data_IF_765570661927
#
_entry.id   IF_765570661927
#
_cell.length_a   1.000
_cell.length_b   1.000
_cell.length_c   1.000
_cell.angle_alpha   90.00
_cell.angle_beta   90.00
_cell.angle_gamma   90.00
#
_symmetry.space_group_name_H-M   'P 1'
#
loop_
_entity.id
_entity.type
_entity.pdbx_description
1 polymer ?
#
# COMPACT_ATOMS: atom_id res chain seq x y z
N UNK A 1 -0.77 -30.15 8.73
CA UNK A 1 -1.22 -29.23 9.77
C UNK A 1 -0.52 -27.55 8.84
N UNK A 2 -2.00 -26.94 9.34
CA UNK A 2 -2.25 -25.31 8.12
C UNK A 2 -1.00 -24.63 8.94
N UNK A 3 -0.46 -23.91 8.14
CA UNK A 3 0.31 -23.49 8.41
C UNK A 3 -1.06 -21.72 9.03
N UNK A 4 -0.81 -21.03 10.01
CA UNK A 4 -1.65 -20.20 10.24
C UNK A 4 -1.34 -18.58 9.69
N UNK A 5 -2.68 -18.32 8.99
CA UNK A 5 -2.53 -16.73 8.12
C UNK A 5 -1.97 -15.93 9.04
N UNK A 6 -1.62 -15.33 10.30
CA UNK A 6 -1.47 -14.76 11.10
C UNK A 6 -0.95 -15.22 12.26
N UNK A 7 0.07 -14.35 12.68
CA UNK A 7 1.16 -14.92 13.58
C UNK A 7 0.68 -14.38 14.86
N UNK A 8 1.20 -14.69 16.15
CA UNK A 8 0.47 -14.45 17.65
C UNK A 8 0.88 -12.84 18.03
N UNK A 9 0.83 -11.96 17.47
CA UNK A 9 0.97 -10.39 16.91
C UNK A 9 0.06 -9.71 15.79
N UNK A 10 -0.74 -10.31 15.65
CA UNK A 10 -1.39 -10.20 14.81
C UNK A 10 -0.98 -8.95 13.31
N UNK A 11 0.69 -10.01 13.22
CA UNK A 11 1.11 -9.74 12.04
C UNK A 11 0.98 -10.18 10.43
N UNK A 12 0.60 -9.86 9.13
CA UNK A 12 0.21 -10.48 8.05
C UNK A 12 1.10 -11.47 7.92
N UNK A 13 0.80 -12.49 7.76
CA UNK A 13 1.68 -13.55 7.18
C UNK A 13 1.74 -13.55 5.39
N UNK A 14 1.17 -13.22 4.45
CA UNK A 14 0.65 -13.48 3.41
C UNK A 14 0.28 -11.57 2.97
N UNK A 15 0.69 -11.07 2.05
CA UNK A 15 0.70 -10.22 1.38
C UNK A 15 -0.14 -10.11 -0.57
N UNK A 16 -0.76 -9.71 -0.66
CA UNK A 16 -0.99 -9.74 -2.15
C UNK A 16 -1.23 -8.16 -2.69
N UNK A 17 -0.57 -8.18 -3.67
CA UNK A 17 -0.66 -6.79 -4.24
C UNK A 17 -1.49 -6.89 -6.06
N UNK A 18 -2.13 -5.52 -5.96
CA UNK A 18 -3.28 -5.31 -7.11
C UNK A 18 -2.28 -4.43 -7.87
N UNK A 19 -2.03 -4.83 -9.39
CA UNK A 19 -1.00 -3.49 -10.29
C UNK A 19 0.05 -3.37 -10.11
N UNK A 20 0.52 -4.30 -9.22
CA UNK A 20 2.22 -4.21 -9.05
C UNK A 20 3.16 -3.84 -10.25
N UNK A 21 4.03 -3.34 -10.44
CA UNK A 21 4.69 -3.42 -11.31
C UNK A 21 6.40 -4.16 -10.74
N UNK A 22 6.70 -4.31 -9.85
CA UNK A 22 7.87 -4.53 -8.81
C UNK A 22 8.77 -5.48 -9.77
N UNK A 23 9.38 -5.51 -9.85
CA UNK A 23 10.56 -6.69 -10.77
C UNK A 23 10.50 -6.22 -12.32
N UNK A 24 9.50 -5.62 -12.79
CA UNK A 24 8.88 -5.94 -14.69
C UNK A 24 9.48 -4.01 -14.61
N UNK A 25 10.85 -3.63 -14.92
CA UNK A 25 11.66 -2.40 -15.78
C UNK A 25 10.88 -2.00 -16.82
N UNK A 26 10.61 -2.83 -17.61
CA UNK A 26 10.28 -2.32 -18.76
C UNK A 26 8.64 -2.70 -19.42
N UNK A 27 7.56 -2.80 -17.71
CA UNK A 27 6.28 -2.68 -18.22
C UNK A 27 6.24 -1.14 -18.27
N UNK A 28 4.88 -0.92 -18.77
CA UNK A 28 4.58 0.71 -19.02
C UNK A 28 3.97 0.88 -17.73
N UNK A 29 3.57 2.27 -17.75
CA UNK A 29 2.49 2.65 -16.74
C UNK A 29 0.93 3.11 -17.40
N UNK A 30 0.36 1.64 -17.25
CA UNK A 30 -0.84 1.73 -17.48
C UNK A 30 -1.87 2.91 -16.96
N UNK A 31 -2.58 3.90 -17.14
CA UNK A 31 -2.80 5.26 -16.54
C UNK A 31 -4.40 4.71 -16.70
N UNK A 32 -4.94 4.73 -15.15
CA UNK A 32 -6.28 4.33 -15.08
C UNK A 32 -6.96 6.21 -14.74
N UNK A 33 -8.37 5.72 -15.29
CA UNK A 33 -9.24 7.05 -15.17
C UNK A 33 -9.47 7.37 -14.02
N UNK A 34 -9.94 8.04 -13.40
CA UNK A 34 -10.14 9.24 -12.00
C UNK A 34 -11.11 8.65 -11.77
N UNK A 35 -12.23 8.42 -12.26
CA UNK A 35 -12.94 7.32 -11.32
C UNK A 35 -12.97 6.00 -11.25
N UNK A 36 -11.98 5.42 -11.52
CA UNK A 36 -11.42 4.10 -10.98
C UNK A 36 -12.19 3.64 -9.72
N UNK A 37 -12.90 2.85 -9.55
CA UNK A 37 -12.97 2.16 -7.96
C UNK A 37 -12.51 0.73 -8.24
N UNK A 38 -12.00 0.03 -6.78
CA UNK A 38 -11.59 -1.38 -6.74
C UNK A 38 -12.38 -1.81 -5.34
N UNK A 39 -13.30 -2.81 -5.94
CA UNK A 39 -14.17 -3.16 -4.56
C UNK A 39 -13.43 -4.42 -4.37
N UNK A 40 -13.09 -4.46 -2.82
CA UNK A 40 -12.57 -5.59 -2.48
C UNK A 40 -13.69 -6.48 -1.88
N UNK A 41 -13.79 -7.70 -1.46
CA UNK A 41 -14.54 -8.69 -0.48
C UNK A 41 -13.50 -9.50 -0.31
N UNK A 42 -13.13 -9.46 1.16
CA UNK A 42 -12.35 -10.09 1.73
C UNK A 42 -12.75 -11.03 3.07
N UNK A 43 -12.31 -12.37 2.43
CA UNK A 43 -12.96 -13.39 4.12
C UNK A 43 -11.68 -13.57 5.28
N UNK A 44 -11.87 -12.96 6.11
CA UNK A 44 -11.06 -12.90 6.98
C UNK A 44 -11.49 -14.15 7.95
N UNK A 45 -10.62 -15.44 7.69
CA UNK A 45 -10.88 -16.65 8.07
C UNK A 45 -10.55 -17.42 9.81
N UNK A 46 -11.34 -16.36 10.50
CA UNK A 46 -10.90 -16.02 11.91
C UNK A 46 -10.87 -17.69 12.60
N UNK A 47 -11.57 -18.60 11.99
CA UNK A 47 -10.90 -20.10 12.51
C UNK A 47 -9.49 -19.91 12.73
N UNK A 48 -8.63 -19.72 11.34
CA UNK A 48 -7.30 -19.74 11.69
C UNK A 48 -6.52 -18.83 12.07
N UNK A 49 -6.69 -18.19 13.05
CA UNK A 49 -6.70 -16.99 14.31
C UNK A 49 -5.83 -18.02 15.43
N UNK A 50 -5.04 -17.88 15.76
CA UNK A 50 -4.12 -18.29 17.61
C UNK A 50 -5.15 -18.11 18.27
N UNK A 51 -5.47 -16.83 18.35
CA UNK A 51 -6.35 -16.75 19.94
C UNK A 51 -7.70 -16.26 18.47
N UNK A 52 -9.15 -17.09 18.79
CA UNK A 52 -10.50 -16.75 18.33
C UNK A 52 -10.99 -15.12 19.00
N UNK A 53 -10.91 -15.21 20.05
CA UNK A 53 -11.11 -13.79 20.49
C UNK A 53 -11.55 -12.53 19.86
N UNK A 54 -9.76 -12.53 19.42
CA UNK A 54 -9.49 -11.33 18.64
C UNK A 54 -10.18 -11.34 17.54
N UNK A 55 -10.26 -10.24 17.24
CA UNK A 55 -10.48 -9.76 16.08
C UNK A 55 -9.63 -9.55 14.79
N UNK A 56 -10.31 -10.43 13.81
CA UNK A 56 -9.71 -10.59 12.67
C UNK A 56 -9.17 -9.02 11.73
N UNK A 57 -7.60 -9.06 11.88
CA UNK A 57 -7.11 -7.94 11.36
C UNK A 57 -6.97 -7.87 9.56
N UNK A 58 -7.10 -6.53 8.81
CA UNK A 58 -6.52 -6.04 7.34
C UNK A 58 -5.65 -5.56 7.71
N UNK A 59 -4.34 -5.34 6.93
CA UNK A 59 -3.82 -4.66 6.59
C UNK A 59 -3.86 -3.96 4.81
N UNK A 60 -4.00 -3.13 4.79
CA UNK A 60 -4.17 -1.93 3.40
C UNK A 60 -2.97 -0.71 3.85
N UNK A 61 -2.27 -0.90 2.26
CA UNK A 61 -1.15 -0.30 2.42
C UNK A 61 -1.90 0.16 0.18
N UNK A 62 -1.65 1.51 -0.04
CA UNK A 62 -1.25 2.26 -0.96
C UNK A 62 -0.16 2.83 -1.39
N UNK A 63 0.58 2.31 -2.58
CA UNK A 63 1.79 3.06 -2.93
C UNK A 63 2.48 2.87 -4.11
N UNK A 64 3.20 3.37 -4.79
CA UNK A 64 3.67 3.39 -6.08
C UNK A 64 3.67 2.07 -6.45
N UNK A 65 2.92 1.42 -7.97
CA UNK A 65 3.20 0.40 -8.06
C UNK A 65 4.75 0.00 -8.59
N UNK A 66 5.70 0.37 -8.65
CA UNK A 66 7.34 0.47 -8.82
C UNK A 66 8.02 -0.06 -7.52
N UNK A 67 7.13 0.37 -6.43
CA UNK A 67 8.07 0.49 -5.06
C UNK A 67 7.92 -1.22 -4.48
N UNK A 68 8.70 -1.50 -3.88
CA UNK A 68 9.04 -2.19 -2.82
C UNK A 68 8.61 -2.14 -1.21
N UNK A 69 7.34 -2.65 -0.73
CA UNK A 69 6.49 -2.22 0.18
C UNK A 69 6.59 -2.96 1.51
N UNK A 70 7.55 -2.72 2.67
CA UNK A 70 7.26 -3.28 4.10
C UNK A 70 5.81 -3.26 4.16
N UNK A 71 4.95 -4.55 4.22
CA UNK A 71 3.60 -4.58 4.75
C UNK A 71 3.69 -4.14 6.59
N UNK A 72 4.79 -4.26 7.27
CA UNK A 72 4.97 -3.97 8.32
C UNK A 72 5.04 -2.67 8.81
N UNK A 73 4.84 -1.84 8.05
CA UNK A 73 5.48 -0.58 8.04
C UNK A 73 4.42 0.53 7.36
N UNK A 74 3.84 1.17 8.48
CA UNK A 74 2.52 2.03 7.86
C UNK A 74 1.67 1.38 7.09
N UNK A 75 0.34 2.35 6.99
CA UNK A 75 -1.08 1.90 6.34
C UNK A 75 -2.05 2.01 7.29
N UNK A 76 -3.07 1.52 7.04
CA UNK A 76 -4.38 1.48 7.51
C UNK A 76 -4.88 -0.23 8.01
N UNK A 77 -5.13 -0.22 9.31
CA UNK A 77 -5.69 -1.57 9.83
C UNK A 77 -7.25 -1.45 10.26
N UNK A 78 -8.05 -2.55 9.81
CA UNK A 78 -8.67 -2.49 9.18
C UNK A 78 -9.58 -3.67 10.30
N UNK A 79 -10.99 -3.33 11.02
CA UNK A 79 -11.68 -4.79 11.02
C UNK A 79 -11.61 -5.85 10.44
N UNK A 80 -11.79 -6.97 10.15
CA UNK A 80 -12.34 -7.95 9.34
C UNK A 80 -14.37 -7.77 9.95
N UNK A 81 -15.47 -8.25 8.54
CA UNK A 81 -16.54 -8.20 8.83
C UNK A 81 -17.24 -6.47 8.37
N UNK A 82 -16.65 -5.52 8.48
CA UNK A 82 -17.06 -4.23 8.48
C UNK A 82 -17.21 -3.83 6.71
N UNK A 83 -17.46 -2.80 6.60
CA UNK A 83 -17.28 -1.80 4.77
C UNK A 83 -16.81 -1.19 5.50
N UNK A 84 -15.38 -0.50 4.58
CA UNK A 84 -14.84 0.33 4.43
C UNK A 84 -15.08 1.26 3.06
N UNK A 85 -14.42 2.48 3.00
CA UNK A 85 -14.80 3.21 1.69
C UNK A 85 -13.45 4.44 1.78
N UNK A 86 -13.26 3.65 0.73
CA UNK A 86 -10.99 4.87 1.23
C UNK A 86 -11.21 5.72 -0.57
N UNK A 87 -10.54 6.89 -0.11
CA UNK A 87 -10.56 7.92 -1.35
C UNK A 87 -9.18 7.88 -1.37
N UNK A 88 -8.42 7.63 -2.43
CA UNK A 88 -6.98 8.10 -2.70
C UNK A 88 -7.00 9.38 -3.41
N UNK A 89 -5.98 10.22 -2.93
CA UNK A 89 -5.97 11.42 -3.55
C UNK A 89 -3.94 11.64 -4.21
N UNK A 90 -3.51 11.45 -5.14
CA UNK A 90 -1.71 11.47 -5.32
C UNK A 90 -1.55 12.69 -5.15
N UNK A 91 -0.59 13.52 -4.16
CA UNK A 91 -0.14 14.77 -4.51
C UNK A 91 1.78 14.84 -4.67
N UNK A 92 1.79 15.11 -5.98
CA UNK A 92 3.18 15.34 -6.52
C UNK A 92 4.12 16.25 -5.67
N UNK A 93 4.96 16.34 -4.92
CA UNK A 93 5.77 17.46 -3.93
C UNK A 93 6.87 17.77 -5.46
N UNK A 94 7.04 18.77 -5.86
CA UNK A 94 7.95 19.44 -6.96
C UNK A 94 9.12 19.86 -6.06
N UNK A 95 10.14 19.31 -5.64
CA UNK A 95 11.14 20.28 -5.61
C UNK A 95 12.15 21.45 -6.56
N UNK A 96 11.60 22.27 -6.41
CA UNK A 96 12.67 23.33 -7.76
C UNK A 96 13.83 23.98 -6.60
N UNK A 97 15.02 23.54 -7.28
CA UNK A 97 16.39 24.02 -6.49
C UNK A 97 16.76 25.22 -7.62
N UNK A 98 16.48 26.65 -7.39
CA UNK A 98 16.94 27.51 -7.72
C UNK A 98 18.51 28.02 -7.55
N UNK A 99 19.00 27.98 -8.20
CA UNK A 99 20.26 28.73 -7.97
C UNK A 99 21.13 29.98 -8.55
N UNK A 100 20.74 31.31 -7.88
CA UNK A 100 21.17 32.70 -8.34
C UNK A 100 22.48 32.14 -8.46
N UNK A 101 23.45 32.11 -9.26
CA UNK A 101 24.28 32.69 -10.02
C UNK A 101 24.59 34.14 -10.18
N UNK A 102 25.10 34.48 -9.27
CA UNK A 102 25.28 36.48 -9.65
C UNK A 102 26.48 36.06 -10.65
N UNK A 103 25.89 36.50 -11.48
CA UNK A 103 27.56 37.01 -12.60
C UNK A 103 28.03 38.28 -12.51
N UNK A 104 28.96 38.74 -11.87
CA UNK A 104 29.70 39.81 -11.47
C UNK A 104 30.50 40.14 -13.01
N UNK A 105 30.08 40.64 -13.83
CA UNK A 105 31.04 41.14 -15.28
C UNK A 105 32.80 41.26 -14.56
N UNK A 106 34.10 41.44 -15.24
CA UNK A 106 35.03 41.70 -14.47
C UNK A 106 34.80 43.09 -15.38
N UNK A 107 35.81 43.86 -14.41
CA UNK A 107 36.40 45.46 -15.03
C UNK A 107 37.34 45.51 -16.19
#
# INVERSE_FOLDING_TARGET
>A
MRIPVVDTKGEPNFCFTIESLAGQPEAEDKLYPNNLVIDLYLRTQGEEYSIPTDPAMIQIKIHDRRAAVNPFADGFRLEGGSKYTAYASMVKQFIFWFSFGSVTKPQ
#
